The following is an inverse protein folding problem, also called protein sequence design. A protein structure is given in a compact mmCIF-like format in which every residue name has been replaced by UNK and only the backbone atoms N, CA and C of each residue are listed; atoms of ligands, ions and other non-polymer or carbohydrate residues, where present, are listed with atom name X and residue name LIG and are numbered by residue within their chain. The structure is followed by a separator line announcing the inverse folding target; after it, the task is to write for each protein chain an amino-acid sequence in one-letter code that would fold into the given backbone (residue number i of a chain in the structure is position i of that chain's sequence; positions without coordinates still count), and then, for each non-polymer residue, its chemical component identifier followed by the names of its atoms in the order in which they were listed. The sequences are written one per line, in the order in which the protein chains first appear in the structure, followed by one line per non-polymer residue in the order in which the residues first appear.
data_IF_253528249230
#
_entry.id   IF_253528249230
#
_cell.length_a   1.000
_cell.length_b   1.000
_cell.length_c   1.000
_cell.angle_alpha   90.00
_cell.angle_beta   90.00
_cell.angle_gamma   90.00
#
_symmetry.space_group_name_H-M   'P 1'
#
loop_
_entity.id
_entity.type
_entity.pdbx_description
1 polymer ?
#
# COMPACT_ATOMS: atom_id res chain seq x y z
N UNK A 1 -74.69 -57.08 1.88
CA UNK A 1 -76.11 -55.85 1.25
C UNK A 1 -76.52 -55.57 2.59
N UNK A 2 -76.52 -54.13 2.64
CA UNK A 2 -76.70 -53.53 3.53
C UNK A 2 -75.44 -53.02 4.34
N UNK A 3 -75.67 -51.87 5.34
CA UNK A 3 -75.79 -50.27 4.15
C UNK A 3 -74.73 -49.55 5.33
N UNK A 4 -73.61 -48.69 4.54
CA UNK A 4 -73.61 -46.87 4.99
C UNK A 4 -74.10 -45.98 5.99
N UNK A 5 -73.72 -46.07 7.37
CA UNK A 5 -73.64 -44.44 7.46
C UNK A 5 -72.84 -44.25 9.05
N UNK A 6 -72.10 -42.98 8.53
CA UNK A 6 -71.08 -42.13 8.79
C UNK A 6 -71.92 -41.42 10.01
N UNK A 7 -70.71 -41.38 11.28
CA UNK A 7 -71.01 -39.64 11.98
C UNK A 7 -69.65 -40.25 13.54
N UNK A 8 -68.91 -38.96 13.75
CA UNK A 8 -68.01 -38.43 13.57
C UNK A 8 -67.32 -37.87 15.10
N UNK A 9 -65.61 -37.50 14.65
CA UNK A 9 -64.87 -36.62 15.57
C UNK A 9 -64.27 -36.61 16.85
N UNK A 10 -63.52 -36.53 17.54
CA UNK A 10 -62.03 -35.92 16.52
C UNK A 10 -60.76 -36.73 16.88
N UNK A 11 -59.96 -36.93 16.20
CA UNK A 11 -58.86 -37.18 16.36
C UNK A 11 -57.40 -36.07 16.93
N UNK A 12 -56.99 -36.11 17.74
CA UNK A 12 -55.86 -35.15 18.07
C UNK A 12 -54.79 -35.63 17.35
N UNK A 13 -54.84 -34.09 16.80
CA UNK A 13 -53.73 -34.16 16.14
C UNK A 13 -52.66 -33.61 16.77
N UNK A 14 -51.28 -34.56 17.12
CA UNK A 14 -50.34 -33.74 17.89
C UNK A 14 -49.24 -32.89 17.03
N UNK A 15 -49.45 -32.02 17.20
CA UNK A 15 -48.38 -30.81 16.84
C UNK A 15 -47.09 -30.97 17.22
N UNK A 16 -46.02 -31.62 16.15
CA UNK A 16 -44.74 -32.05 17.01
C UNK A 16 -44.21 -30.60 15.84
N UNK A 17 -43.88 -30.09 16.53
CA UNK A 17 -42.78 -28.91 16.23
C UNK A 17 -41.46 -29.57 16.28
N UNK A 18 -41.21 -29.76 15.23
CA UNK A 18 -39.77 -29.40 14.86
C UNK A 18 -38.94 -28.70 15.13
N UNK A 19 -38.60 -28.30 16.43
CA UNK A 19 -37.45 -27.27 16.24
C UNK A 19 -36.41 -27.39 15.74
N UNK A 20 -36.53 -26.82 14.05
CA UNK A 20 -35.32 -26.38 13.51
C UNK A 20 -33.97 -25.14 14.24
N UNK A 21 -33.42 -25.48 15.08
CA UNK A 21 -32.30 -24.63 15.65
C UNK A 21 -31.93 -24.09 14.00
N UNK A 22 -31.69 -22.67 13.68
CA UNK A 22 -31.14 -22.07 12.82
C UNK A 22 -29.96 -22.54 13.65
N UNK A 23 -29.28 -22.93 12.60
CA UNK A 23 -27.85 -23.10 12.55
C UNK A 23 -27.33 -21.76 12.06
N UNK A 24 -27.17 -20.66 13.13
CA UNK A 24 -26.68 -19.48 12.99
C UNK A 24 -25.28 -19.64 12.69
N UNK A 25 -24.63 -20.02 11.41
CA UNK A 25 -23.66 -19.90 10.62
C UNK A 25 -23.03 -18.58 11.11
N UNK A 26 -22.37 -18.64 11.81
CA UNK A 26 -21.08 -17.44 12.43
C UNK A 26 -19.87 -17.77 11.43
N UNK A 27 -20.29 -16.68 10.15
CA UNK A 27 -19.50 -16.41 9.75
C UNK A 27 -18.23 -16.03 10.04
N UNK A 28 -17.01 -16.67 10.16
CA UNK A 28 -15.70 -16.15 10.87
C UNK A 28 -15.62 -14.28 10.18
N UNK A 29 -15.64 -13.80 11.12
CA UNK A 29 -15.05 -11.98 11.55
C UNK A 29 -13.63 -12.19 10.34
N UNK A 30 -13.84 -11.59 9.84
CA UNK A 30 -12.93 -10.68 8.66
C UNK A 30 -11.85 -10.41 9.56
N UNK A 31 -10.78 -11.23 10.62
CA UNK A 31 -10.17 -10.25 11.60
C UNK A 31 -8.46 -9.55 11.42
N UNK A 32 -9.18 -9.13 10.18
CA UNK A 32 -7.93 -8.45 9.34
C UNK A 32 -8.75 -6.83 8.67
N UNK A 33 -10.26 -6.59 9.35
CA UNK A 33 -10.47 -5.07 9.09
C UNK A 33 -9.75 -4.02 9.94
N UNK A 34 -8.99 -3.67 9.07
CA UNK A 34 -8.54 -2.02 10.18
C UNK A 34 -9.78 -1.03 10.03
N UNK A 35 -10.04 -0.59 11.22
CA UNK A 35 -10.53 0.41 11.52
C UNK A 35 -10.58 1.74 11.19
N UNK A 36 -9.34 1.77 10.98
CA UNK A 36 -8.73 3.15 10.01
C UNK A 36 -7.54 3.15 9.39
N UNK A 37 -7.93 2.28 8.34
CA UNK A 37 -7.28 1.93 7.00
C UNK A 37 -7.04 3.31 6.09
N UNK A 38 -5.81 3.71 5.58
CA UNK A 38 -4.78 4.56 4.58
C UNK A 38 -4.70 3.83 3.46
N UNK A 39 -4.67 4.55 2.60
CA UNK A 39 -4.19 3.88 1.26
C UNK A 39 -3.19 4.47 0.77
N UNK A 40 -1.57 3.45 0.74
CA UNK A 40 -0.69 3.87 0.06
C UNK A 40 -0.49 3.56 -1.16
N UNK A 41 -0.38 5.00 -2.02
CA UNK A 41 -0.55 5.13 -3.54
C UNK A 41 0.71 4.83 -4.26
N UNK A 42 1.12 4.19 -4.91
CA UNK A 42 1.86 4.20 -5.71
C UNK A 42 3.24 4.07 -5.48
N UNK A 43 3.48 3.11 -4.18
CA UNK A 43 4.43 2.07 -3.82
C UNK A 43 5.10 1.59 -5.16
N UNK A 44 6.15 2.43 -5.76
CA UNK A 44 6.83 1.90 -7.16
C UNK A 44 8.45 1.45 -6.60
N UNK A 45 8.87 -0.26 -6.69
CA UNK A 45 9.66 -0.96 -6.69
C UNK A 45 10.70 -0.89 -7.40
N UNK A 46 11.87 -0.39 -7.88
CA UNK A 46 12.80 -0.09 -8.77
C UNK A 46 13.97 -1.20 -8.16
N UNK A 47 14.50 -2.27 -9.05
CA UNK A 47 15.33 -3.10 -9.14
C UNK A 47 16.39 -3.22 -9.70
N UNK A 48 17.79 -3.04 -8.83
CA UNK A 48 18.74 -2.59 -9.79
C UNK A 48 20.07 -3.78 -9.45
N UNK A 49 20.03 -5.02 -10.53
CA UNK A 49 21.13 -6.01 -9.98
C UNK A 49 22.26 -6.05 -10.84
N UNK A 50 23.54 -6.46 -10.40
CA UNK A 50 24.69 -6.36 -10.94
C UNK A 50 24.23 -7.16 -12.62
N UNK A 51 24.07 -8.08 -12.48
CA UNK A 51 23.35 -9.16 -13.84
C UNK A 51 22.30 -9.36 -13.87
N UNK A 52 22.13 -9.53 -14.96
CA UNK A 52 20.57 -10.40 -15.00
C UNK A 52 20.07 -11.46 -14.00
N UNK A 53 18.77 -11.41 -13.39
CA UNK A 53 18.83 -11.89 -12.14
C UNK A 53 16.86 -12.36 -12.04
N UNK A 54 16.78 -13.80 -11.96
CA UNK A 54 15.67 -14.00 -11.86
C UNK A 54 15.22 -13.91 -10.13
N UNK A 55 14.25 -13.30 -9.95
CA UNK A 55 14.16 -12.76 -8.20
C UNK A 55 12.26 -13.21 -8.29
N UNK A 56 11.95 -13.84 -7.10
CA UNK A 56 10.73 -13.95 -6.50
C UNK A 56 10.50 -12.47 -5.53
N UNK A 57 10.04 -11.60 -5.18
CA UNK A 57 9.27 -10.56 -4.68
C UNK A 57 8.00 -10.75 -4.15
N UNK A 58 7.74 -10.79 -2.67
CA UNK A 58 6.71 -10.82 -1.87
C UNK A 58 6.52 -9.52 -0.75
N UNK A 59 5.44 -9.24 -0.91
CA UNK A 59 4.74 -8.52 0.40
C UNK A 59 4.24 -9.04 1.32
N UNK A 60 4.43 -8.73 2.63
CA UNK A 60 3.73 -8.85 4.25
C UNK A 60 3.36 -7.72 4.61
N UNK A 61 2.16 -7.80 5.12
CA UNK A 61 1.60 -6.79 6.23
C UNK A 61 1.66 -6.97 7.52
N UNK A 62 2.17 -7.13 8.04
CA UNK A 62 2.59 -7.33 9.72
C UNK A 62 1.41 -6.72 10.85
N UNK A 63 1.20 -6.00 10.06
CA UNK A 63 -0.02 -5.12 11.14
C UNK A 63 -1.06 -5.13 10.56
N UNK A 64 -1.77 -6.32 9.21
CA UNK A 64 -2.67 -6.14 8.66
C UNK A 64 -2.79 -4.78 7.39
N UNK A 65 -3.47 -5.32 6.35
CA UNK A 65 -3.21 -4.55 5.32
C UNK A 65 -3.35 -5.25 4.39
N UNK A 66 -3.39 -5.10 2.75
CA UNK A 66 -3.85 -5.88 1.40
C UNK A 66 -3.80 -5.10 0.73
N UNK A 67 -2.93 -5.70 -0.74
CA UNK A 67 -2.59 -5.01 -1.70
C UNK A 67 -4.18 -5.13 -2.53
N UNK A 68 -4.30 -4.00 -3.15
CA UNK A 68 -5.54 -3.67 -3.51
C UNK A 68 -5.60 -3.42 -5.20
N UNK A 69 -4.18 -3.26 -5.69
CA UNK A 69 -3.74 -3.16 -7.28
C UNK A 69 -2.61 -3.31 -6.79
N UNK A 70 -2.16 -3.63 -8.77
CA UNK A 70 -0.47 -4.07 -8.44
C UNK A 70 -0.56 -4.20 -10.35
N UNK A 71 0.84 -4.12 -10.53
CA UNK A 71 0.92 -4.21 -11.89
C UNK A 71 2.81 -4.75 -12.12
N UNK A 72 2.80 -5.79 -11.89
CA UNK A 72 2.79 -6.65 -12.75
C UNK A 72 1.63 -7.28 -11.81
N UNK A 73 0.61 -8.22 -12.44
CA UNK A 73 -0.70 -8.67 -11.28
C UNK A 73 0.13 -9.40 -10.50
N UNK A 74 -0.61 -9.25 -8.72
CA UNK A 74 -0.19 -9.63 -7.63
C UNK A 74 -0.70 -10.78 -7.49
N UNK A 75 0.26 -12.18 -7.34
CA UNK A 75 -0.86 -13.18 -6.53
C UNK A 75 -0.31 -13.19 -5.54
N UNK A 76 0.72 -14.38 -5.02
CA UNK A 76 1.46 -14.61 -4.08
C UNK A 76 2.77 -14.06 -4.03
N UNK A 77 2.81 -12.91 -5.05
CA UNK A 77 4.19 -12.51 -4.83
C UNK A 77 4.72 -12.26 -6.78
N UNK A 78 5.43 -11.39 -6.89
CA UNK A 78 6.02 -11.59 -8.44
C UNK A 78 7.47 -12.43 -8.31
N UNK A 79 7.31 -12.86 -9.88
CA UNK A 79 8.49 -14.15 -9.98
C UNK A 79 8.80 -13.42 -11.28
N UNK A 80 10.00 -13.12 -11.78
CA UNK A 80 10.61 -11.35 -12.15
C UNK A 80 11.61 -11.91 -13.11
N UNK A 81 12.04 -11.41 -14.32
CA UNK A 81 13.82 -11.63 -14.73
C UNK A 81 13.51 -10.24 -14.58
N UNK A 82 14.84 -9.34 -13.64
CA UNK A 82 15.10 -8.02 -14.06
C UNK A 82 16.52 -7.85 -14.79
N UNK A 83 17.08 -6.51 -15.55
CA UNK A 83 18.39 -6.90 -16.11
C UNK A 83 19.29 -6.00 -15.81
N UNK A 84 20.22 -5.56 -15.70
CA UNK A 84 21.35 -4.47 -15.14
C UNK A 84 20.98 -2.95 -15.35
N UNK A 85 20.14 -2.91 -15.91
CA UNK A 85 19.31 -1.51 -16.22
C UNK A 85 18.25 -1.79 -15.30
N UNK A 86 17.46 -2.47 -14.54
CA UNK A 86 16.63 -2.34 -13.88
C UNK A 86 14.92 -2.83 -14.84
N UNK A 87 15.51 -3.44 -16.10
CA UNK A 87 13.89 -3.64 -16.62
C UNK A 87 13.81 -4.72 -16.38
N UNK A 88 12.12 -4.77 -15.77
CA UNK A 88 11.85 -6.43 -16.04
C UNK A 88 10.71 -6.88 -16.48
N UNK A 89 10.88 -8.07 -16.98
CA UNK A 89 10.62 -9.10 -18.03
C UNK A 89 10.47 -8.31 -19.20
N UNK A 90 11.52 -7.66 -19.50
CA UNK A 90 11.50 -6.31 -20.67
C UNK A 90 10.31 -5.67 -21.27
N UNK A 91 9.57 -5.91 -20.37
CA UNK A 91 8.32 -4.73 -20.14
C UNK A 91 8.06 -3.44 -19.16
N UNK A 92 8.43 -3.60 -17.73
CA UNK A 92 8.00 -2.76 -17.05
C UNK A 92 9.65 -2.32 -16.03
N UNK A 93 9.61 -0.75 -15.97
CA UNK A 93 10.47 -0.49 -15.34
C UNK A 93 10.38 -0.75 -13.57
N UNK A 94 9.82 -0.72 -12.78
CA UNK A 94 9.49 -0.98 -11.67
C UNK A 94 8.19 -2.13 -11.51
N UNK A 95 7.74 -2.79 -10.11
CA UNK A 95 7.11 -3.19 -9.57
C UNK A 95 6.09 -2.06 -8.64
N UNK A 96 4.82 -1.98 -9.34
CA UNK A 96 4.04 -0.99 -9.02
C UNK A 96 2.60 -1.57 -8.19
N UNK A 97 2.49 -1.17 -7.07
CA UNK A 97 1.60 -1.48 -6.06
C UNK A 97 0.28 -0.64 -5.47
N UNK A 98 -0.48 -0.86 -4.91
CA UNK A 98 -1.28 -0.10 -3.68
C UNK A 98 -1.80 -0.89 -3.06
N UNK A 99 -2.03 0.10 -1.61
CA UNK A 99 -2.31 -1.43 -0.48
C UNK A 99 -2.57 -0.54 0.29
N UNK A 100 -4.01 -0.65 0.93
CA UNK A 100 -4.60 -0.66 2.52
C UNK A 100 -3.47 -0.95 3.79
N UNK A 101 -3.09 0.21 4.49
CA UNK A 101 -2.95 0.07 5.68
C UNK A 101 -2.89 0.65 6.67
N UNK A 102 -2.85 0.17 7.71
CA UNK A 102 -2.87 0.93 9.41
C UNK A 102 -2.32 2.24 9.23
N UNK A 103 -3.14 3.64 9.52
CA UNK A 103 -2.83 4.73 10.10
C UNK A 103 -1.81 4.67 11.11
N UNK A 104 -0.67 4.93 10.89
CA UNK A 104 0.46 4.49 11.69
C UNK A 104 1.59 5.91 11.24
N UNK A 105 1.36 6.62 10.14
CA UNK A 105 2.45 7.75 9.40
C UNK A 105 2.94 8.83 10.29
N UNK A 106 3.73 9.22 10.54
CA UNK A 106 4.62 10.23 11.23
C UNK A 106 3.94 11.62 10.78
N UNK A 107 3.41 12.64 11.42
CA UNK A 107 3.28 13.83 11.20
C UNK A 107 4.33 14.96 11.76
N UNK A 108 5.59 14.54 12.74
CA UNK A 108 5.97 15.28 13.14
C UNK A 108 6.92 16.32 12.58
N UNK A 109 7.49 15.70 11.63
CA UNK A 109 8.80 16.19 10.97
C UNK A 109 8.44 16.20 9.14
N UNK A 110 8.54 17.48 8.68
CA UNK A 110 8.32 17.75 7.93
C UNK A 110 8.79 19.03 6.88
N UNK A 111 8.02 19.64 6.06
CA UNK A 111 8.22 20.60 5.27
C UNK A 111 6.57 21.18 4.32
N UNK A 112 6.90 22.64 4.70
CA UNK A 112 5.47 23.24 4.11
C UNK A 112 6.31 24.32 3.08
N UNK A 113 5.28 23.22 1.49
CA UNK A 113 5.79 23.71 0.25
C UNK A 113 4.77 24.03 0.10
N UNK A 114 4.89 25.35 -1.48
CA UNK A 114 4.21 26.50 -2.07
C UNK A 114 3.53 25.40 -3.55
N UNK A 115 2.52 25.31 -3.50
CA UNK A 115 1.75 24.56 -4.75
C UNK A 115 3.31 24.60 -5.98
N UNK A 116 3.60 26.10 -6.32
CA UNK A 116 4.08 26.41 -7.41
C UNK A 116 5.64 25.82 -7.34
N UNK A 117 6.34 25.20 -6.40
CA UNK A 117 7.53 24.98 -6.01
C UNK A 117 7.41 23.38 -5.62
N UNK A 118 6.46 22.80 -5.56
CA UNK A 118 6.47 21.36 -4.98
C UNK A 118 7.57 20.52 -6.69
N UNK A 119 7.62 20.64 -7.32
CA UNK A 119 8.23 20.02 -8.25
C UNK A 119 9.93 20.13 -7.75
N UNK A 120 10.18 21.79 -7.71
CA UNK A 120 11.48 21.64 -7.70
C UNK A 120 11.70 21.14 -6.12
N UNK A 121 11.19 21.25 -4.99
CA UNK A 121 10.73 20.75 -3.54
C UNK A 121 11.19 18.70 -3.82
N UNK A 122 10.62 18.15 -4.90
CA UNK A 122 10.65 16.91 -4.91
C UNK A 122 11.66 16.34 -5.74
N UNK A 123 11.98 17.12 -6.57
CA UNK A 123 13.23 16.76 -7.69
C UNK A 123 14.53 17.10 -6.76
N UNK A 124 15.03 17.94 -5.72
CA UNK A 124 15.95 17.84 -5.10
C UNK A 124 15.77 17.23 -3.11
N UNK A 125 14.60 17.19 -2.86
CA UNK A 125 14.54 15.93 -1.89
C UNK A 125 14.45 14.59 -2.17
N UNK A 126 13.94 14.38 -3.29
CA UNK A 126 14.52 12.72 -3.74
C UNK A 126 15.98 12.77 -3.69
N UNK A 127 16.49 13.47 -4.57
CA UNK A 127 17.86 13.86 -5.31
C UNK A 127 18.81 13.68 -3.96
N UNK A 128 18.39 13.85 -2.36
CA UNK A 128 19.00 14.23 -1.42
C UNK A 128 19.10 13.02 -0.31
N UNK A 129 17.90 12.43 -0.48
CA UNK A 129 17.29 11.09 -0.09
C UNK A 129 18.30 9.79 -1.29
N UNK A 130 19.12 10.20 -2.36
CA UNK A 130 19.89 9.21 -3.00
C UNK A 130 18.70 8.60 -4.13
N UNK A 131 17.55 8.73 -4.51
CA UNK A 131 17.15 8.65 -6.03
C UNK A 131 17.70 9.53 -6.86
N UNK A 132 17.08 8.81 -7.91
CA UNK A 132 18.05 9.39 -9.20
C UNK A 132 17.21 9.09 -10.78
N UNK A 133 17.40 10.09 -11.67
CA UNK A 133 16.97 9.90 -12.92
C UNK A 133 15.39 9.71 -13.16
N UNK A 134 15.58 8.09 -13.61
CA UNK A 134 14.12 7.77 -13.74
C UNK A 134 12.96 7.61 -12.36
N UNK A 135 13.29 7.41 -11.39
CA UNK A 135 12.76 7.45 -10.18
C UNK A 135 11.90 8.35 -9.72
N UNK A 136 12.75 9.51 -9.73
CA UNK A 136 12.41 10.95 -9.84
C UNK A 136 11.15 11.50 -10.61
N UNK A 137 11.67 11.04 -12.00
CA UNK A 137 11.06 11.36 -13.27
C UNK A 137 9.08 10.95 -13.06
N UNK A 138 9.47 9.55 -12.94
CA UNK A 138 8.15 8.98 -12.91
C UNK A 138 7.39 9.44 -11.41
N UNK A 139 7.82 9.75 -10.44
CA UNK A 139 7.36 10.39 -9.03
C UNK A 139 6.69 11.84 -9.33
N UNK A 140 7.79 12.28 -9.99
CA UNK A 140 6.79 13.93 -10.55
C UNK A 140 5.98 13.70 -11.64
N UNK A 141 6.40 13.37 -12.51
CA UNK A 141 5.44 13.20 -13.55
C UNK A 141 3.73 12.55 -13.74
N UNK A 142 4.07 11.54 -12.48
CA UNK A 142 2.51 11.42 -11.87
C UNK A 142 1.70 11.86 -10.59
N UNK A 143 2.64 12.58 -9.79
CA UNK A 143 2.20 13.55 -8.54
C UNK A 143 1.85 15.01 -8.81
N UNK A 144 2.94 15.51 -9.55
CA UNK A 144 2.92 16.93 -9.29
C UNK A 144 1.30 17.68 -10.09
N UNK A 145 0.93 16.78 -11.20
CA UNK A 145 -0.62 17.56 -11.44
C UNK A 145 -1.36 16.94 -11.05
N UNK A 146 -1.27 16.19 -9.82
CA UNK A 146 -2.64 15.71 -8.97
C UNK A 146 -2.47 16.46 -7.81
N UNK A 147 -1.36 17.25 -7.47
CA UNK A 147 -1.39 18.31 -6.39
C UNK A 147 -1.95 19.85 -6.65
N UNK A 148 -2.95 19.97 -7.20
CA UNK A 148 -3.35 21.08 -7.80
C UNK A 148 -4.63 21.98 -6.44
N UNK A 149 -4.79 21.27 -5.96
CA UNK A 149 -6.29 21.61 -5.11
C UNK A 149 -5.55 22.91 -4.16
N UNK A 150 -5.16 22.50 -3.56
CA UNK A 150 -4.24 23.62 -2.77
C UNK A 150 -3.35 24.94 -3.11
N UNK A 151 -3.88 25.54 -1.97
CA UNK A 151 -1.93 26.56 -2.09
C UNK A 151 -0.34 25.89 -1.73
N UNK A 152 -0.73 25.55 -0.78
CA UNK A 152 0.22 24.61 0.10
C UNK A 152 0.40 23.32 0.71
N UNK A 153 1.20 22.43 0.57
CA UNK A 153 1.15 20.96 0.99
C UNK A 153 2.18 21.28 2.43
N UNK A 154 1.53 20.49 3.03
CA UNK A 154 2.55 19.87 4.19
C UNK A 154 3.02 18.34 3.47
N UNK A 155 4.59 17.98 3.98
CA UNK A 155 5.01 17.30 3.28
C UNK A 155 5.59 16.36 4.51
N UNK A 156 5.08 15.30 4.71
CA UNK A 156 6.01 14.35 6.33
C UNK A 156 6.56 12.90 5.22
N UNK A 157 8.32 12.88 5.38
CA UNK A 157 8.33 11.28 5.14
C UNK A 157 8.21 10.58 5.67
N UNK A 158 8.08 9.53 5.28
CA UNK A 158 8.38 8.05 6.40
C UNK A 158 9.56 7.52 5.55
N UNK A 159 10.03 7.24 6.72
CA UNK A 159 11.73 6.23 6.49
C UNK A 159 11.24 4.81 6.44
N UNK A 160 12.04 4.01 5.86
CA UNK A 160 12.30 2.25 5.91
C UNK A 160 11.50 1.74 7.24
N UNK A 161 11.92 2.62 8.64
CA UNK A 161 11.55 1.67 9.64
C UNK A 161 9.99 1.90 9.90
N UNK A 162 9.44 3.13 9.93
CA UNK A 162 7.95 3.35 9.61
C UNK A 162 7.42 2.40 8.88
N UNK A 163 7.86 2.28 7.45
CA UNK A 163 7.35 1.49 6.37
C UNK A 163 7.72 0.00 6.54
N UNK A 164 8.59 -0.31 7.22
CA UNK A 164 8.90 -1.86 7.09
C UNK A 164 7.85 -2.50 8.57
N UNK A 165 7.60 -1.08 9.58
CA UNK A 165 6.35 -1.75 10.40
C UNK A 165 4.83 -2.20 10.10
N UNK A 166 4.24 -1.89 8.71
CA UNK A 166 3.34 -1.99 8.11
C UNK A 166 3.46 -2.76 6.77
N UNK A 167 4.53 -2.66 5.98
CA UNK A 167 5.09 -3.21 4.77
C UNK A 167 6.71 -4.13 4.79
N UNK A 168 6.32 -5.06 4.36
CA UNK A 168 7.85 -5.46 4.54
C UNK A 168 7.45 -6.16 2.73
N UNK A 169 9.01 -5.91 2.59
CA UNK A 169 8.95 -6.97 0.87
C UNK A 169 10.02 -8.10 0.99
N UNK A 170 9.92 -8.62 0.92
CA UNK A 170 10.86 -10.09 1.01
C UNK A 170 11.42 -10.42 -0.65
N UNK A 171 12.93 -10.74 -0.58
CA UNK A 171 13.26 -10.93 -1.97
C UNK A 171 13.80 -12.02 -1.66
N UNK A 172 13.88 -13.13 -2.90
CA UNK A 172 14.26 -14.49 -3.07
C UNK A 172 16.21 -13.99 -2.73
N UNK A 173 16.56 -13.24 -3.28
CA UNK A 173 17.99 -12.80 -3.51
C UNK A 173 18.10 -11.50 -2.66
N UNK A 174 18.17 -10.92 -1.58
CA UNK A 174 18.01 -9.89 -1.08
C UNK A 174 19.22 -8.69 -1.85
N UNK A 175 18.26 -7.70 -1.91
CA UNK A 175 19.70 -6.59 -2.38
C UNK A 175 21.07 -6.21 -1.34
N UNK A 176 21.85 -5.74 -2.02
CA UNK A 176 22.68 -5.21 -0.83
C UNK A 176 22.26 -4.09 0.16
N UNK A 177 21.40 -2.86 -1.10
CA UNK A 177 21.39 -1.80 -0.25
C UNK A 177 19.42 -1.49 -0.52
N UNK A 178 18.48 -0.74 0.39
CA UNK A 178 17.39 -0.83 -0.05
C UNK A 178 16.98 0.72 0.22
N UNK A 179 16.57 1.48 -0.73
CA UNK A 179 15.86 3.25 0.11
C UNK A 179 14.60 2.94 0.06
N UNK A 180 13.76 2.94 0.74
CA UNK A 180 12.51 3.17 1.11
C UNK A 180 11.78 4.14 1.43
N UNK A 181 11.35 5.19 1.03
CA UNK A 181 10.32 6.46 1.39
C UNK A 181 9.06 6.65 0.90
N UNK A 182 8.18 7.03 1.73
CA UNK A 182 7.40 7.84 1.38
C UNK A 182 6.56 9.02 1.72
N UNK A 183 6.29 9.55 1.35
CA UNK A 183 5.17 10.72 1.58
C UNK A 183 3.82 10.76 2.31
N UNK A 184 3.39 11.64 3.23
CA UNK A 184 2.36 11.45 3.59
C UNK A 184 2.15 12.85 3.26
N UNK A 185 1.43 13.44 2.41
CA UNK A 185 1.24 14.91 1.31
C UNK A 185 -0.36 15.36 1.92
N UNK A 186 -0.02 16.00 2.31
CA UNK A 186 -1.66 17.05 2.98
C UNK A 186 -1.58 18.56 2.34
N UNK A 187 -3.04 18.74 1.80
CA UNK A 187 -3.69 19.80 1.35
C UNK A 187 -3.79 20.75 2.09
N UNK A 188 -3.72 22.21 1.99
CA UNK A 188 -3.45 23.49 2.78
C UNK A 188 -4.19 24.84 1.94
N UNK A 189 -4.92 25.34 2.31
CA UNK A 189 -5.30 26.71 1.87
C UNK A 189 -4.41 27.79 2.74
N UNK A 190 -4.14 27.86 3.82
CA UNK A 190 -3.85 28.46 4.40
C UNK A 190 -2.29 27.88 4.82
N UNK A 191 -1.30 29.14 5.34
CA UNK A 191 0.04 28.88 5.41
C UNK A 191 0.16 28.53 7.06
N UNK A 192 0.60 27.05 7.76
CA UNK A 192 0.14 27.12 9.13
C UNK A 192 1.46 27.78 10.19
N UNK A 193 0.81 28.23 10.97
CA UNK A 193 1.32 29.26 12.06
C UNK A 193 2.72 28.87 12.43
N UNK A 194 2.67 27.81 12.09
CA UNK A 194 4.38 26.52 12.52
C UNK A 194 4.97 26.55 11.77
N UNK A 195 6.63 26.83 12.02
CA UNK A 195 7.21 25.78 11.01
C UNK A 195 7.49 24.26 11.50
N UNK A 196 7.34 23.13 10.55
CA UNK A 196 7.57 22.01 10.58
C UNK A 196 8.82 22.00 11.09
N UNK A 197 9.82 20.87 11.58
CA UNK A 197 11.08 20.66 11.92
C UNK A 197 11.57 19.64 10.58
N UNK A 198 12.52 19.85 9.74
CA UNK A 198 13.02 19.30 9.07
C UNK A 198 13.51 18.13 9.24
N UNK A 199 13.32 16.74 8.90
CA UNK A 199 13.73 15.44 9.18
C UNK A 199 15.17 15.49 9.01
N UNK A 200 15.85 14.74 9.45
CA UNK A 200 17.67 14.59 9.20
C UNK A 200 17.55 13.64 7.96
N UNK A 201 17.93 13.41 6.69
CA UNK A 201 18.44 12.53 5.74
C UNK A 201 19.29 12.22 5.66
N UNK A 202 19.79 10.69 5.91
CA UNK A 202 20.72 9.77 5.73
C UNK A 202 20.99 9.45 4.00
N UNK A 203 22.11 9.74 3.97
CA UNK A 203 22.28 9.13 2.35
C UNK A 203 22.49 7.72 2.16
N UNK A 204 21.86 7.55 0.98
CA UNK A 204 22.03 5.88 0.50
C UNK A 204 23.08 5.59 -0.62
N UNK A 205 23.46 4.40 -0.06
CA UNK A 205 24.28 3.36 -1.07
C UNK A 205 23.88 2.87 -2.15
N UNK A 206 24.11 3.29 -3.40
CA UNK A 206 23.97 2.83 -5.04
C UNK A 206 24.82 1.76 -5.12
N UNK A 207 25.20 1.07 -4.72
CA UNK A 207 26.79 0.19 -5.23
C UNK A 207 25.70 -1.15 -4.88
N UNK A 208 26.30 -1.91 -5.57
CA UNK A 208 25.96 -3.31 -5.08
C UNK A 208 24.85 -3.86 -6.29
N UNK A 209 24.31 -4.87 -5.67
CA UNK A 209 22.71 -5.01 -6.11
C UNK A 209 21.69 -4.21 -5.05
N UNK A 210 21.04 -3.37 -5.46
CA UNK A 210 20.48 -2.23 -4.57
C UNK A 210 18.49 -2.30 -5.34
N UNK A 211 17.78 -1.66 -4.25
CA UNK A 211 16.32 -1.69 -4.86
C UNK A 211 16.06 -0.26 -4.34
N UNK A 212 14.93 0.96 -4.70
CA UNK A 212 14.57 1.88 -4.41
C UNK A 212 12.95 1.92 -4.36
N UNK A 213 12.17 2.47 -3.70
CA UNK A 213 11.11 2.59 -3.65
C UNK A 213 10.60 3.65 -2.70
N UNK A 214 9.71 4.17 -4.03
CA UNK A 214 8.91 5.77 -3.08
C UNK A 214 7.07 5.29 -3.28
N UNK A 215 6.75 5.86 -2.20
CA UNK A 215 5.05 6.05 -2.63
C UNK A 215 4.41 7.28 -1.72
N UNK A 216 3.09 6.93 -1.97
CA UNK A 216 2.20 8.40 -1.12
C UNK A 216 1.10 7.84 -0.62
N UNK A 217 0.85 8.73 0.47
CA UNK A 217 -0.76 8.44 1.53
C UNK A 217 -0.96 9.97 1.17
N UNK A 218 -2.46 9.95 1.02
CA UNK A 218 -3.02 11.48 0.67
C UNK A 218 -3.74 11.57 1.42
N UNK A 219 -3.78 13.16 2.01
CA UNK A 219 -5.15 13.78 3.19
C UNK A 219 -5.15 15.31 3.19
#
# INVERSE_FOLDING_TARGET
MKTLTILGFPLIFGLLILFTVPFQSCDPDDKDECDTCQIVYKPNIYIYPKENLQLTVSLNFPKGGKIIKSIPEYESGWNITVDNNGFIDKTYNYLFYESKQPDIWQHNEGWVVKKTNLKDFFSKNMTTYGFQGREIQDFIEYWIPKFTEFEFYEIYPQNSIIINDVIEIQFSKNPDNILRLFYVVKGMNELPSNNLTEPKIESFNREGFFTTEWGVIIE
#
